data_IF_331044904834
#
_entry.id   IF_331044904834
#
_cell.length_a   1.000
_cell.length_b   1.000
_cell.length_c   1.000
_cell.angle_alpha   90.00
_cell.angle_beta   90.00
_cell.angle_gamma   90.00
#
_symmetry.space_group_name_H-M   'P 1'
#
loop_
_entity.id
_entity.type
_entity.pdbx_description
1 polymer ?
#
# COMPACT_ATOMS: atom_id res chain seq x y z
N UNK A 1 -5.04 13.13 -2.83
CA UNK A 1 -4.16 12.66 -4.03
C UNK A 1 -4.72 11.27 -4.08
N UNK A 2 -5.62 10.76 -5.19
CA UNK A 2 -6.22 9.86 -5.96
C UNK A 2 -5.13 8.60 -6.80
N UNK A 3 -5.09 7.11 -6.61
CA UNK A 3 -3.99 6.93 -7.49
C UNK A 3 -5.75 6.13 -8.29
N UNK A 4 -5.51 5.96 -9.53
CA UNK A 4 -6.10 4.72 -10.04
C UNK A 4 -5.76 3.33 -11.34
N UNK A 5 -5.61 2.44 -10.88
CA UNK A 5 -5.04 0.88 -11.82
C UNK A 5 -5.49 1.25 -12.63
N UNK A 6 -4.80 0.60 -13.77
CA UNK A 6 -5.67 0.58 -15.44
C UNK A 6 -6.66 -0.64 -14.66
N UNK A 7 -7.44 -0.32 -15.72
CA UNK A 7 -8.40 -1.22 -16.31
C UNK A 7 -8.71 -2.30 -17.01
N UNK A 8 -8.12 -3.76 -17.51
CA UNK A 8 -8.40 -4.36 -18.47
C UNK A 8 -8.63 -5.70 -18.39
N UNK A 9 -10.21 -6.03 -17.99
CA UNK A 9 -10.81 -6.99 -18.02
C UNK A 9 -10.32 -8.13 -19.28
N UNK A 10 -9.51 -7.81 -20.15
CA UNK A 10 -8.98 -8.88 -21.06
C UNK A 10 -7.72 -9.30 -20.98
N UNK A 11 -7.10 -8.10 -20.16
CA UNK A 11 -5.94 -8.59 -20.67
C UNK A 11 -5.34 -8.95 -18.94
N UNK A 12 -5.88 -8.54 -18.14
CA UNK A 12 -6.30 -9.36 -16.72
C UNK A 12 -6.74 -10.14 -15.94
N UNK A 13 -7.12 -11.21 -15.68
CA UNK A 13 -8.16 -12.35 -15.42
C UNK A 13 -9.07 -12.50 -14.23
N UNK A 14 -7.92 -11.50 -13.42
CA UNK A 14 -8.66 -10.77 -12.18
C UNK A 14 -9.68 -10.05 -11.85
N UNK A 15 -10.00 -9.69 -12.94
CA UNK A 15 -10.83 -8.10 -13.06
C UNK A 15 -12.19 -8.32 -13.88
N UNK A 16 -11.58 -9.67 -14.40
CA UNK A 16 -13.22 -10.40 -14.52
C UNK A 16 -13.72 -11.49 -14.08
N UNK A 17 -13.19 -11.89 -13.30
CA UNK A 17 -13.56 -13.29 -12.60
C UNK A 17 -14.38 -13.14 -11.50
N UNK A 18 -15.58 -13.78 -11.79
CA UNK A 18 -15.94 -13.62 -10.90
C UNK A 18 -16.60 -14.07 -9.50
N UNK A 19 -15.18 -14.80 -9.04
CA UNK A 19 -14.61 -14.83 -7.95
C UNK A 19 -13.76 -13.76 -7.38
N UNK A 20 -14.00 -12.50 -8.24
CA UNK A 20 -13.08 -11.13 -7.49
C UNK A 20 -13.32 -10.70 -6.01
N UNK A 21 -12.53 -10.52 -5.29
CA UNK A 21 -12.55 -10.28 -4.06
C UNK A 21 -12.79 -8.32 -4.11
N UNK A 22 -12.69 -7.93 -5.38
CA UNK A 22 -11.94 -6.54 -4.74
C UNK A 22 -13.27 -5.51 -6.14
N UNK A 23 -13.73 -4.47 -6.13
CA UNK A 23 -14.58 -3.67 -7.10
C UNK A 23 -13.03 -3.10 -7.89
N UNK A 24 -13.26 -3.17 -9.13
CA UNK A 24 -12.54 -2.76 -10.13
C UNK A 24 -12.54 -1.49 -10.71
N UNK A 25 -11.70 -0.62 -11.21
CA UNK A 25 -10.17 -0.65 -10.85
C UNK A 25 -9.78 -0.30 -9.37
N UNK A 26 -8.28 -0.74 -9.14
CA UNK A 26 -8.16 -0.75 -7.97
C UNK A 26 -7.53 0.72 -7.63
N UNK A 27 -7.92 0.92 -6.75
CA UNK A 27 -7.73 2.71 -6.27
C UNK A 27 -7.29 2.70 -4.94
N UNK A 28 -6.24 4.01 -4.54
CA UNK A 28 -5.83 4.13 -3.31
C UNK A 28 -5.37 5.48 -3.09
N UNK A 29 -5.21 5.70 -1.82
CA UNK A 29 -4.77 7.46 -1.36
C UNK A 29 -4.22 7.75 -0.81
N UNK A 30 -3.29 8.92 -1.07
CA UNK A 30 -2.74 9.20 0.22
C UNK A 30 -3.09 10.90 0.71
N UNK A 31 -2.75 11.32 2.05
CA UNK A 31 -2.58 12.50 2.11
C UNK A 31 -2.14 13.18 1.08
N UNK A 32 -2.06 14.79 0.52
CA UNK A 32 -1.18 15.69 -0.03
C UNK A 32 0.41 15.51 0.78
N UNK A 33 0.62 15.46 1.90
CA UNK A 33 1.68 15.47 3.05
C UNK A 33 2.46 14.21 2.85
N UNK A 34 1.79 13.28 2.69
CA UNK A 34 2.20 11.84 2.55
C UNK A 34 2.62 11.65 1.30
N UNK A 35 1.80 12.20 0.12
CA UNK A 35 2.24 11.86 -1.33
C UNK A 35 3.37 12.77 -1.77
N UNK A 36 3.34 13.96 -1.23
CA UNK A 36 4.95 14.95 -1.11
C UNK A 36 5.97 14.91 -0.28
N UNK A 37 5.79 13.53 0.70
CA UNK A 37 7.24 13.41 1.68
C UNK A 37 8.09 12.72 1.11
N UNK A 38 9.22 13.00 1.25
CA UNK A 38 10.74 12.63 0.23
C UNK A 38 10.86 11.33 0.30
N UNK A 39 9.95 10.42 1.24
CA UNK A 39 9.84 8.32 1.06
C UNK A 39 8.80 8.11 0.34
N UNK A 40 7.97 9.08 -0.25
CA UNK A 40 6.99 8.57 -1.22
C UNK A 40 7.70 8.43 -2.48
N UNK A 41 7.43 7.68 -3.41
CA UNK A 41 8.19 7.79 -4.25
C UNK A 41 7.89 7.22 -5.60
N UNK A 42 8.08 7.92 -6.74
CA UNK A 42 7.18 6.92 -7.61
C UNK A 42 8.54 5.96 -8.29
N UNK A 43 8.21 4.62 -9.13
CA UNK A 43 8.77 3.29 -9.12
C UNK A 43 8.23 3.15 -10.77
N UNK A 44 9.81 2.87 -11.29
CA UNK A 44 9.64 2.44 -12.63
C UNK A 44 10.82 1.58 -12.79
N UNK A 45 11.30 0.50 -11.81
CA UNK A 45 12.22 -0.43 -12.16
C UNK A 45 12.10 -0.90 -10.58
N UNK A 46 12.93 -2.03 -10.69
CA UNK A 46 13.50 -2.86 -9.49
C UNK A 46 14.69 -3.12 -9.92
N UNK A 47 16.41 -3.49 -9.44
CA UNK A 47 17.27 -3.79 -9.49
C UNK A 47 17.69 -3.27 -11.37
N UNK A 48 17.47 -2.45 -11.47
CA UNK A 48 17.63 -1.78 -13.03
C UNK A 48 16.89 -2.71 -14.27
N UNK A 49 16.04 -3.58 -13.73
CA UNK A 49 15.10 -4.10 -14.70
C UNK A 49 13.30 -3.57 -14.46
N UNK A 50 12.50 -2.83 -15.77
CA UNK A 50 11.77 -2.04 -15.99
C UNK A 50 10.77 -3.22 -16.33
N UNK A 51 11.08 -4.23 -17.11
CA UNK A 51 10.40 -5.04 -17.26
C UNK A 51 9.70 -6.23 -16.46
N UNK A 52 8.99 -5.56 -15.00
CA UNK A 52 8.30 -6.62 -14.15
C UNK A 52 6.95 -5.96 -13.76
N UNK A 53 6.13 -6.60 -14.52
CA UNK A 53 4.57 -6.43 -14.78
C UNK A 53 4.15 -6.94 -13.46
N UNK A 54 4.64 -7.73 -12.62
CA UNK A 54 3.93 -8.51 -11.87
C UNK A 54 4.30 -7.74 -10.71
N UNK A 55 5.36 -6.69 -10.73
CA UNK A 55 6.02 -5.26 -9.53
C UNK A 55 4.87 -4.60 -9.63
N UNK A 56 4.22 -4.02 -10.77
CA UNK A 56 3.04 -3.17 -11.27
C UNK A 56 3.74 -2.26 -12.50
N UNK A 57 4.87 -2.42 -13.12
CA UNK A 57 5.04 -1.41 -13.94
C UNK A 57 4.45 -1.38 -15.31
N UNK A 58 4.57 -0.38 -16.24
CA UNK A 58 5.46 0.74 -16.04
C UNK A 58 5.81 1.97 -14.76
N UNK A 59 4.68 1.54 -13.77
CA UNK A 59 4.34 2.83 -13.06
C UNK A 59 3.51 2.43 -11.83
N UNK A 60 4.28 2.58 -10.45
CA UNK A 60 3.29 2.25 -8.88
C UNK A 60 4.27 3.57 -8.79
N UNK A 61 3.04 3.69 -7.34
CA UNK A 61 3.67 4.27 -6.03
C UNK A 61 4.31 3.21 -5.13
N UNK A 62 5.27 4.19 -4.57
CA UNK A 62 6.18 3.17 -3.43
C UNK A 62 5.76 4.05 -1.79
N UNK A 63 5.21 3.44 -1.05
CA UNK A 63 5.45 4.46 0.55
C UNK A 63 5.80 3.32 1.66
N UNK A 64 7.24 3.54 1.94
CA UNK A 64 7.72 2.35 2.50
C UNK A 64 7.32 2.54 4.03
N UNK A 65 6.56 3.02 4.73
CA UNK A 65 6.09 3.01 5.81
C UNK A 65 4.61 2.31 6.31
N UNK A 66 4.18 2.09 4.89
CA UNK A 66 2.50 1.82 5.07
C UNK A 66 2.79 0.22 5.01
N UNK A 67 1.43 -0.08 4.65
CA UNK A 67 1.26 -1.95 4.56
C UNK A 67 1.38 -1.52 2.97
N UNK A 68 1.47 -3.24 2.44
CA UNK A 68 1.64 -3.08 0.96
C UNK A 68 0.65 -2.56 0.07
N UNK A 69 -0.41 -2.84 0.14
CA UNK A 69 -1.28 -2.39 -0.19
C UNK A 69 -1.61 -0.74 -0.74
N UNK A 70 -1.02 0.23 0.53
CA UNK A 70 -0.88 1.82 0.00
C UNK A 70 -0.58 1.62 -1.06
N UNK A 71 0.70 1.14 -2.10
CA UNK A 71 1.38 1.25 -2.93
C UNK A 71 0.41 1.15 -4.38
N UNK A 72 0.21 1.35 -4.59
CA UNK A 72 -0.93 1.27 -6.21
C UNK A 72 0.67 0.81 -6.82
N UNK A 73 -0.39 0.03 -7.57
CA UNK A 73 0.52 -0.87 -9.31
C UNK A 73 -0.33 -0.29 -10.32
N UNK A 74 0.23 -0.41 -11.08
CA UNK A 74 -0.10 -0.24 -12.99
C UNK A 74 -1.32 1.42 -12.78
N UNK A 75 -0.62 2.23 -12.10
CA UNK A 75 -1.17 3.85 -12.21
C UNK A 75 -1.07 4.46 -13.74
N UNK A 76 -2.70 4.49 -14.20
CA UNK A 76 -3.30 5.36 -15.18
C UNK A 76 -3.61 6.59 -14.89
N UNK A 77 -4.12 6.97 -14.13
CA UNK A 77 -4.48 8.55 -13.63
C UNK A 77 -3.80 8.77 -12.05
N UNK A 78 -3.82 10.15 -11.68
CA UNK A 78 -3.54 10.57 -10.40
C UNK A 78 -4.12 11.91 -10.13
N UNK A 79 -5.04 12.08 -9.57
CA UNK A 79 -6.48 13.14 -8.92
C UNK A 79 -5.98 13.82 -7.54
N UNK A 80 -5.80 14.85 -7.81
CA UNK A 80 -5.88 16.16 -6.74
C UNK A 80 -7.36 16.43 -6.38
N UNK A 81 -7.46 16.23 -5.20
CA UNK A 81 -9.57 16.39 -4.74
C UNK A 81 -8.86 16.98 -3.25
N UNK A 82 -9.83 17.77 -2.67
CA UNK A 82 -10.20 18.48 -1.62
C UNK A 82 -10.84 17.40 -0.31
N UNK A 83 -11.86 16.71 -0.76
CA UNK A 83 -12.00 15.88 -0.43
C UNK A 83 -11.29 14.30 0.09
N UNK A 84 -11.25 13.20 0.88
CA UNK A 84 -10.58 12.52 1.27
C UNK A 84 -11.14 11.16 -0.01
N UNK A 85 -10.48 10.39 -0.85
CA UNK A 85 -10.71 9.65 -1.61
C UNK A 85 -10.90 8.48 -1.58
N UNK A 86 -11.52 7.35 -1.78
CA UNK A 86 -11.63 5.47 -1.48
C UNK A 86 -10.58 5.15 -1.81
N UNK A 87 -10.21 4.34 -0.86
CA UNK A 87 -9.01 3.37 -0.60
C UNK A 87 -9.87 1.91 -1.15
N UNK A 88 -9.37 0.94 -2.09
CA UNK A 88 -10.09 -0.22 -2.38
C UNK A 88 -10.11 -1.15 -0.81
N UNK A 89 -8.75 -1.39 -0.52
CA UNK A 89 -8.95 -2.69 0.70
C UNK A 89 -9.86 -1.72 1.76
N UNK A 90 -10.02 -0.67 2.15
CA UNK A 90 -10.78 0.33 2.87
C UNK A 90 -11.95 0.37 2.87
N UNK A 91 -12.67 0.19 1.36
CA UNK A 91 -13.77 0.04 1.06
C UNK A 91 -14.03 -1.82 1.10
N UNK A 92 -13.62 -2.73 0.85
CA UNK A 92 -13.75 -3.89 1.19
C UNK A 92 -13.77 -4.50 2.02
N UNK A 93 -13.10 -4.54 3.26
CA UNK A 93 -13.23 -4.87 4.45
C UNK A 93 -12.68 -4.00 5.52
N UNK A 94 -13.40 -2.54 5.59
CA UNK A 94 -13.03 -1.50 6.17
C UNK A 94 -12.70 -2.06 8.19
N UNK A 95 -13.47 -2.82 8.32
CA UNK A 95 -12.79 -3.57 9.64
C UNK A 95 -11.52 -4.41 9.54
N UNK A 96 -11.33 -4.19 8.90
CA UNK A 96 -9.80 -4.70 8.44
C UNK A 96 -8.59 -4.20 8.52
N UNK A 97 -8.89 -3.17 7.36
CA UNK A 97 -7.80 -1.95 6.57
C UNK A 97 -8.13 -0.23 6.96
N UNK A 98 -7.44 -0.01 7.86
CA UNK A 98 -8.31 1.78 7.86
C UNK A 98 -7.36 2.59 6.52
N UNK A 99 -7.99 3.55 6.44
CA UNK A 99 -7.45 4.36 5.19
C UNK A 99 -5.98 4.63 5.15
N UNK A 100 -5.51 4.43 6.60
CA UNK A 100 -3.83 5.35 6.54
C UNK A 100 -2.78 4.52 6.64
N UNK A 101 -3.81 2.85 7.19
CA UNK A 101 -2.61 1.93 7.01
C UNK A 101 -0.79 2.17 7.20
N UNK A 102 -0.82 2.77 8.30
CA UNK A 102 0.99 2.90 8.53
C UNK A 102 1.19 1.57 9.39
N UNK A 103 2.28 1.19 9.13
CA UNK A 103 3.00 -0.20 9.84
C UNK A 103 2.73 0.19 11.49
N UNK A 104 1.86 -0.80 12.31
CA UNK A 104 2.17 -0.17 13.60
C UNK A 104 1.97 -1.70 14.17
N UNK A 105 3.12 -2.22 14.84
CA UNK A 105 2.92 -3.80 15.22
C UNK A 105 2.21 -3.93 16.51
N UNK A 106 1.68 -3.07 17.06
CA UNK A 106 1.17 -2.86 18.90
C UNK A 106 -0.23 -3.00 18.19
N UNK A 107 -0.63 -3.26 16.90
CA UNK A 107 -2.34 -3.41 16.73
C UNK A 107 -2.56 -4.23 15.67
N UNK A 108 -2.91 -5.25 16.31
CA UNK A 108 -3.49 -6.45 15.50
C UNK A 108 -4.47 -6.20 14.40
N UNK A 109 -4.02 -6.70 13.15
CA UNK A 109 -5.14 -7.33 12.31
C UNK A 109 -6.20 -8.14 13.02
N UNK A 110 -7.44 -7.85 12.45
CA UNK A 110 -8.63 -8.77 13.35
C UNK A 110 -8.38 -10.45 13.27
N UNK A 111 -7.66 -10.78 12.15
CA UNK A 111 -7.08 -12.27 11.89
C UNK A 111 -5.70 -12.28 12.41
N UNK A 112 -4.66 -11.67 13.11
CA UNK A 112 -3.50 -11.86 12.72
C UNK A 112 -2.80 -11.15 13.63
N UNK A 113 -1.69 -11.22 14.37
CA UNK A 113 -1.01 -10.22 15.41
C UNK A 113 0.16 -9.92 13.75
N UNK A 114 0.23 -8.30 14.17
CA UNK A 114 1.39 -7.51 13.58
C UNK A 114 2.57 -7.40 14.37
N UNK A 115 3.12 -7.93 15.30
CA UNK A 115 4.43 -7.94 15.93
C UNK A 115 5.08 -8.49 15.40
N UNK A 116 5.07 -9.52 14.47
CA UNK A 116 6.07 -10.21 13.34
C UNK A 116 6.16 -10.29 12.41
N UNK A 117 7.10 -10.29 11.45
CA UNK A 117 6.73 -10.79 10.09
C UNK A 117 7.98 -11.58 9.75
N UNK A 118 7.36 -12.14 8.25
CA UNK A 118 8.13 -13.15 7.66
C UNK A 118 8.98 -11.77 6.83
N UNK A 119 10.49 -12.30 6.92
CA UNK A 119 11.77 -11.85 6.07
C UNK A 119 11.56 -12.95 5.22
N UNK A 120 11.33 -12.38 3.58
CA UNK A 120 11.58 -13.04 2.65
C UNK A 120 13.24 -12.40 2.45
N UNK A 121 13.83 -13.27 2.12
CA UNK A 121 15.71 -12.98 1.41
C UNK A 121 16.43 -14.13 1.01
N UNK A 122 17.44 -13.61 0.36
CA UNK A 122 18.17 -14.88 -0.65
C UNK A 122 17.63 -15.33 -1.62
N UNK A 123 17.62 -16.60 -2.17
CA UNK A 123 16.95 -17.51 -2.92
C UNK A 123 15.88 -18.26 -2.77
N UNK A 124 15.13 -17.20 -1.39
CA UNK A 124 13.57 -17.41 -0.80
C UNK A 124 13.49 -17.95 0.41
N UNK A 125 14.78 -17.92 1.34
CA UNK A 125 15.03 -18.29 3.12
C UNK A 125 13.62 -17.29 3.69
N UNK A 126 13.38 -17.65 4.89
CA UNK A 126 12.22 -17.11 5.43
C UNK A 126 12.82 -16.92 6.65
N UNK A 127 12.54 -16.00 7.40
CA UNK A 127 12.91 -15.37 9.08
C UNK A 127 12.18 -14.57 9.22
N UNK A 128 11.63 -15.06 10.77
CA UNK A 128 10.52 -14.46 11.50
C UNK A 128 11.17 -13.66 12.44
N UNK A 129 10.72 -12.38 12.06
CA UNK A 129 11.92 -10.88 12.97
C UNK A 129 10.63 -10.36 13.32
N UNK A 130 11.00 -9.51 14.69
CA UNK A 130 9.96 -8.27 15.21
C UNK A 130 9.79 -7.40 14.16
N UNK A 131 8.03 -6.75 13.91
CA UNK A 131 7.88 -6.28 12.93
C UNK A 131 8.22 -4.32 13.42
N UNK A 132 8.93 -3.46 13.08
CA UNK A 132 9.03 -1.95 13.68
C UNK A 132 7.84 -1.04 13.24
N UNK A 133 7.83 -0.03 14.13
CA UNK A 133 6.77 0.89 13.92
C UNK A 133 7.37 1.92 12.53
N UNK A 134 6.41 2.27 11.80
CA UNK A 134 6.66 2.71 10.46
C UNK A 134 7.35 1.81 9.30
N UNK A 135 7.71 0.55 9.78
CA UNK A 135 8.31 -0.34 8.94
C UNK A 135 10.01 0.07 9.17
N UNK A 136 10.22 0.90 9.98
CA UNK A 136 11.63 1.63 10.72
C UNK A 136 12.18 2.81 9.86
N UNK A 137 10.84 3.60 9.95
CA UNK A 137 11.13 5.24 9.18
C UNK A 137 10.54 5.76 10.38
N UNK A 138 10.37 5.49 11.27
CA UNK A 138 9.60 6.21 12.37
C UNK A 138 10.07 7.74 12.81
N UNK A 139 11.33 8.07 12.84
CA UNK A 139 12.49 8.83 13.06
C UNK A 139 11.92 10.00 11.92
N UNK A 140 11.56 9.65 10.69
CA UNK A 140 11.28 10.39 9.47
C UNK A 140 9.89 10.66 9.27
N UNK A 141 8.54 9.55 9.89
CA UNK A 141 7.17 10.28 9.40
C UNK A 141 6.53 10.18 10.39
N UNK A 142 7.20 10.12 11.78
CA UNK A 142 6.16 10.16 13.00
C UNK A 142 5.28 11.60 13.31
N UNK A 143 6.09 12.60 12.51
CA UNK A 143 5.54 13.91 13.18
C UNK A 143 4.45 14.17 12.00
N UNK A 144 4.25 13.27 10.73
CA UNK A 144 3.18 13.24 10.02
C UNK A 144 1.63 13.24 10.53
N UNK A 145 2.05 12.39 11.68
CA UNK A 145 0.75 11.54 12.61
C UNK A 145 0.93 12.04 14.23
N UNK A 146 0.43 13.53 14.36
CA UNK A 146 0.93 13.89 15.76
C UNK A 146 -0.54 13.19 16.81
N UNK A 147 -0.36 12.30 17.39
CA UNK A 147 -1.06 11.77 18.23
C UNK A 147 -2.23 10.84 18.20
N UNK A 148 -2.39 10.21 17.13
CA UNK A 148 -2.91 9.59 16.91
C UNK A 148 -2.79 8.02 16.64
N UNK A 149 -3.23 7.17 17.47
CA UNK A 149 -3.37 5.47 17.69
C UNK A 149 -4.33 4.89 16.96
N UNK A 150 -5.19 6.06 16.59
CA UNK A 150 -6.39 5.42 15.65
C UNK A 150 -6.23 4.67 13.73
N UNK A 151 -5.01 5.44 13.78
CA UNK A 151 -5.09 5.13 12.13
C UNK A 151 -4.87 4.15 11.36
N UNK A 152 -5.02 2.88 12.33
CA UNK A 152 -4.97 1.47 11.66
C UNK A 152 -6.50 1.32 11.20
N UNK A 153 -7.81 2.27 11.92
CA UNK A 153 -8.70 2.08 11.85
C UNK A 153 -9.66 3.11 10.95
#
# INVERSE_FOLDING_TARGET
>A
MAFTSVLRPEEMPGQASPFSSLDWPYVEALTIEEAVHPLSFATFGVYGDQNLPQNGMPFRITVPWKYGFKSAKFIVRITFTEERPAATWHLEAPGEYGWYSNVYPSISHPRWSQATERRIWGEGDIERIPSRPYNGYGDHVAHLYPGSKQQYR
#
